data_IF_371504201444
#
_entry.id   IF_371504201444
#
_cell.length_a   1.000
_cell.length_b   1.000
_cell.length_c   1.000
_cell.angle_alpha   90.00
_cell.angle_beta   90.00
_cell.angle_gamma   90.00
#
_symmetry.space_group_name_H-M   'P 1'
#
loop_
_entity.id
_entity.type
_entity.pdbx_description
1 polymer ?
#
# COMPACT_ATOMS: atom_id res chain seq x y z
N UNK A 1 16.20 -7.82 7.95
CA UNK A 1 14.98 -7.22 7.77
C UNK A 1 14.92 -5.35 6.95
N UNK A 2 16.49 -4.67 7.89
CA UNK A 2 16.36 -3.35 7.78
C UNK A 2 17.05 -3.25 5.97
N UNK A 3 17.95 -4.51 5.63
CA UNK A 3 18.83 -4.12 4.61
C UNK A 3 17.80 -4.73 2.90
N UNK A 4 16.60 -5.57 3.40
CA UNK A 4 15.64 -5.78 2.51
C UNK A 4 14.96 -4.26 2.36
N UNK A 5 14.27 -3.78 3.49
CA UNK A 5 13.44 -2.65 3.44
C UNK A 5 14.05 -1.81 2.23
N UNK A 6 15.17 -1.23 2.81
CA UNK A 6 16.29 -0.46 2.13
C UNK A 6 16.54 -1.06 0.63
N UNK A 7 17.00 -1.99 0.17
CA UNK A 7 17.36 -2.55 -1.06
C UNK A 7 16.09 -2.09 -1.77
N UNK A 8 15.41 -3.20 -1.74
CA UNK A 8 13.60 -3.43 -1.98
C UNK A 8 13.55 -1.75 -2.05
N UNK A 9 13.17 -1.17 -1.01
CA UNK A 9 12.23 0.19 -0.76
C UNK A 9 12.98 1.30 -1.62
N UNK A 10 14.33 1.39 -1.74
CA UNK A 10 15.12 2.20 -2.91
C UNK A 10 15.02 1.60 -4.05
N UNK A 11 15.31 0.22 -4.85
CA UNK A 11 15.44 0.55 -5.91
C UNK A 11 13.59 0.43 -6.56
N UNK A 12 12.93 0.41 -6.00
CA UNK A 12 11.26 0.32 -5.91
C UNK A 12 11.01 1.52 -6.39
N UNK A 13 11.69 2.51 -5.54
CA UNK A 13 11.74 3.99 -5.64
C UNK A 13 12.27 4.49 -7.25
N UNK A 14 13.11 4.17 -7.13
CA UNK A 14 14.55 4.51 -8.56
C UNK A 14 13.55 4.01 -9.60
N UNK A 15 13.23 3.03 -9.47
CA UNK A 15 12.22 2.43 -10.95
C UNK A 15 11.42 2.92 -11.36
N UNK A 16 10.43 3.16 -10.00
CA UNK A 16 9.36 4.14 -10.12
C UNK A 16 9.55 5.62 -10.75
N UNK A 17 10.13 6.31 -10.07
CA UNK A 17 10.72 7.25 -10.28
C UNK A 17 10.97 7.47 -11.96
N UNK A 18 11.61 6.32 -12.63
CA UNK A 18 11.94 6.51 -14.00
C UNK A 18 11.32 6.30 -14.67
N UNK A 19 10.53 5.30 -14.85
CA UNK A 19 9.33 4.84 -15.33
C UNK A 19 7.48 5.62 -15.40
N UNK A 20 7.57 6.43 -14.49
CA UNK A 20 6.14 6.89 -13.99
C UNK A 20 5.75 8.01 -15.47
N UNK A 21 6.27 8.22 -16.50
CA UNK A 21 5.70 8.96 -17.86
C UNK A 21 5.59 7.61 -18.37
N UNK A 22 6.16 6.63 -18.51
CA UNK A 22 5.98 5.78 -19.02
C UNK A 22 4.91 4.72 -19.04
N UNK A 23 4.28 4.64 -17.27
CA UNK A 23 3.54 3.81 -17.08
C UNK A 23 2.15 4.00 -17.71
N UNK A 24 1.12 5.40 -17.41
CA UNK A 24 0.52 5.83 -18.51
C UNK A 24 0.18 5.44 -19.99
N UNK A 25 1.32 5.38 -20.85
CA UNK A 25 1.46 5.14 -22.22
C UNK A 25 1.47 3.69 -22.11
N UNK A 26 2.21 2.92 -21.24
CA UNK A 26 1.85 1.14 -21.92
C UNK A 26 -0.11 1.30 -21.23
N UNK A 27 -0.41 1.75 -20.49
CA UNK A 27 -2.19 1.82 -19.75
C UNK A 27 -2.61 1.91 -20.97
N UNK A 28 -2.50 2.60 -21.74
CA UNK A 28 -3.20 3.55 -22.95
C UNK A 28 -4.12 4.14 -22.81
N UNK A 29 -3.30 5.11 -21.44
CA UNK A 29 -4.34 6.27 -20.78
C UNK A 29 -4.20 7.41 -21.97
N UNK A 30 -5.67 8.00 -22.15
CA UNK A 30 -5.60 9.61 -22.98
C UNK A 30 -4.94 10.32 -22.88
N UNK A 31 -4.61 11.17 -23.99
CA UNK A 31 -3.55 12.12 -23.95
C UNK A 31 -4.02 13.25 -22.98
N UNK A 32 -5.04 13.71 -22.88
CA UNK A 32 -5.58 14.71 -22.16
C UNK A 32 -5.16 14.73 -20.63
N UNK A 33 -5.19 13.19 -19.94
CA UNK A 33 -5.22 12.86 -18.54
C UNK A 33 -3.80 12.49 -18.30
N UNK A 34 -2.91 11.85 -19.36
CA UNK A 34 -1.77 11.29 -19.02
C UNK A 34 -0.92 11.55 -18.33
N UNK A 35 -0.47 13.35 -18.40
CA UNK A 35 0.36 13.75 -17.56
C UNK A 35 -0.06 13.95 -16.27
N UNK A 36 -1.63 13.99 -15.69
CA UNK A 36 -2.06 13.76 -14.33
C UNK A 36 -2.12 12.61 -13.59
N UNK A 37 -1.69 11.80 -14.92
CA UNK A 37 -1.73 10.06 -14.31
C UNK A 37 -0.21 9.40 -13.58
N UNK A 38 0.53 10.39 -14.61
CA UNK A 38 1.93 10.46 -14.42
C UNK A 38 1.89 11.11 -12.91
N UNK A 39 1.90 11.96 -12.66
CA UNK A 39 2.06 12.83 -11.45
C UNK A 39 1.26 12.07 -10.11
N UNK A 40 -0.04 11.53 -10.67
CA UNK A 40 -0.57 11.14 -9.75
C UNK A 40 0.11 9.31 -9.10
N UNK A 41 0.68 9.05 -10.48
CA UNK A 41 1.50 7.86 -9.85
C UNK A 41 2.76 7.86 -9.14
N UNK A 42 3.63 8.86 -9.73
CA UNK A 42 4.74 9.36 -8.98
C UNK A 42 4.74 9.81 -7.72
N UNK A 43 3.56 10.89 -7.27
CA UNK A 43 2.98 11.33 -5.76
C UNK A 43 2.65 9.76 -4.90
N UNK A 44 1.87 8.70 -5.36
CA UNK A 44 1.36 8.15 -4.37
C UNK A 44 2.54 7.04 -4.43
N UNK A 45 3.58 6.46 -5.57
CA UNK A 45 4.69 5.88 -4.68
C UNK A 45 6.13 6.24 -4.33
N UNK A 46 6.15 7.49 -4.39
CA UNK A 46 7.31 8.48 -3.95
C UNK A 46 7.94 7.72 -2.73
N UNK A 47 6.34 7.18 -1.51
CA UNK A 47 7.17 6.93 -0.10
C UNK A 47 7.27 6.17 -0.52
N UNK A 48 7.86 4.87 -1.46
CA UNK A 48 7.46 3.26 -1.60
C UNK A 48 8.44 2.80 -0.47
N UNK A 49 9.68 3.95 0.03
CA UNK A 49 10.63 3.05 1.05
C UNK A 49 9.87 2.67 2.57
N UNK A 50 8.72 3.80 2.73
CA UNK A 50 8.11 4.12 3.80
C UNK A 50 7.28 2.86 4.06
N UNK A 51 6.70 2.52 2.58
CA UNK A 51 5.40 1.31 2.12
C UNK A 51 5.86 -0.10 2.85
N UNK A 52 6.88 0.01 2.03
CA UNK A 52 8.02 -1.07 2.19
C UNK A 52 8.38 -1.44 3.83
N UNK A 53 8.97 -0.43 4.49
CA UNK A 53 8.89 -0.82 5.86
C UNK A 53 8.04 -0.88 6.49
N UNK A 54 6.63 -0.13 6.33
CA UNK A 54 5.61 -0.84 7.27
C UNK A 54 5.27 -2.32 6.80
N UNK A 55 5.05 -2.81 5.55
CA UNK A 55 4.87 -4.27 5.47
C UNK A 55 6.14 -4.89 6.55
N UNK A 56 7.32 -4.80 5.89
CA UNK A 56 8.41 -5.59 6.62
C UNK A 56 8.09 -5.40 7.90
N UNK A 57 8.28 -4.50 7.99
CA UNK A 57 8.24 -4.48 9.80
C UNK A 57 7.52 -4.80 10.94
N UNK A 58 5.69 -4.50 9.94
CA UNK A 58 4.97 -4.99 10.91
C UNK A 58 4.70 -6.40 10.22
N UNK A 59 5.43 -7.19 9.55
CA UNK A 59 5.42 -8.68 9.71
C UNK A 59 6.19 -9.40 10.65
N UNK A 60 7.86 -8.28 11.00
CA UNK A 60 8.68 -8.90 11.62
C UNK A 60 7.96 -8.40 13.27
N UNK A 61 7.27 -7.66 13.43
CA UNK A 61 6.79 -7.01 14.91
C UNK A 61 5.49 -8.40 15.19
N UNK A 62 4.75 -8.73 13.78
CA UNK A 62 3.36 -10.16 14.26
C UNK A 62 4.10 -11.43 14.37
N UNK A 63 5.68 -11.66 13.80
CA UNK A 63 6.46 -12.89 14.15
C UNK A 63 6.76 -13.05 15.48
N UNK A 64 7.12 -12.27 16.41
CA UNK A 64 7.26 -12.24 17.83
C UNK A 64 6.06 -11.61 18.81
N UNK A 65 5.10 -11.91 18.12
CA UNK A 65 3.36 -11.62 18.85
C UNK A 65 3.28 -10.40 19.29
N UNK A 66 3.94 -9.50 18.66
CA UNK A 66 3.30 -7.97 18.70
C UNK A 66 2.39 -7.78 17.35
N UNK A 67 1.37 -8.32 17.81
CA UNK A 67 -0.04 -7.87 16.72
C UNK A 67 -0.47 -6.66 17.12
N UNK A 68 -0.46 -6.29 18.16
CA UNK A 68 -1.40 -4.94 18.33
C UNK A 68 -0.78 -3.57 17.98
N UNK A 69 0.70 -3.64 18.05
CA UNK A 69 1.61 -2.37 17.29
C UNK A 69 1.57 -2.02 16.10
N UNK A 70 1.43 -3.17 14.64
CA UNK A 70 0.84 -3.20 12.96
C UNK A 70 -0.56 -2.32 13.39
N UNK A 71 -1.27 -3.31 14.00
CA UNK A 71 -2.77 -3.03 13.65
C UNK A 71 -3.42 -1.45 14.34
N UNK A 72 -2.42 -0.99 15.40
CA UNK A 72 -2.74 0.17 16.08
C UNK A 72 -2.55 1.10 14.49
N UNK A 73 -0.57 1.18 14.53
CA UNK A 73 -0.49 1.97 13.26
C UNK A 73 -1.77 2.09 11.76
N UNK A 74 -1.80 0.75 11.73
CA UNK A 74 -2.50 0.78 10.79
C UNK A 74 -3.89 1.48 10.78
N UNK A 75 -4.39 1.66 11.95
CA UNK A 75 -6.01 2.19 12.00
C UNK A 75 -5.68 3.73 12.03
N UNK A 76 -4.49 4.02 12.92
CA UNK A 76 -4.37 5.62 12.56
C UNK A 76 -3.98 6.16 11.18
N UNK A 77 -3.32 5.05 10.96
CA UNK A 77 -3.02 5.41 9.31
C UNK A 77 -3.68 5.73 8.12
N UNK A 78 -5.08 4.93 8.11
CA UNK A 78 -6.17 4.78 7.46
C UNK A 78 -7.14 6.12 8.17
N UNK A 79 -7.06 6.31 9.28
CA UNK A 79 -7.58 7.83 9.58
C UNK A 79 -6.82 8.74 9.00
N UNK A 80 -5.70 9.06 9.25
CA UNK A 80 -4.96 10.02 8.46
C UNK A 80 -5.17 9.81 7.08
N UNK A 81 -5.36 8.75 6.86
CA UNK A 81 -5.62 9.26 4.85
C UNK A 81 -7.48 9.30 4.95
N UNK A 82 -7.62 8.77 5.57
CA UNK A 82 -9.79 9.64 5.22
C UNK A 82 -9.72 11.17 5.20
N UNK A 83 -9.31 11.51 6.64
CA UNK A 83 -9.13 12.82 7.02
C UNK A 83 -8.67 13.42 6.09
N UNK A 84 -7.52 13.31 5.90
CA UNK A 84 -6.91 13.94 4.48
C UNK A 84 -7.00 13.89 2.83
N UNK A 85 -7.75 12.75 3.13
CA UNK A 85 -8.62 12.39 1.47
C UNK A 85 -9.27 13.19 1.51
N UNK A 86 -10.27 13.88 2.52
CA UNK A 86 -11.52 14.66 2.83
C UNK A 86 -10.77 16.23 3.05
N UNK A 87 -9.83 16.68 3.37
CA UNK A 87 -9.00 17.80 2.68
C UNK A 87 -8.41 18.45 1.55
N UNK A 88 -7.67 17.03 0.92
CA UNK A 88 -7.19 17.29 -0.07
C UNK A 88 -7.84 17.46 -1.55
N UNK A 89 -9.26 16.42 -1.40
CA UNK A 89 -9.78 16.08 -2.81
C UNK A 89 -10.83 17.49 -3.13
N UNK A 90 -11.72 17.78 -2.26
CA UNK A 90 -12.32 18.43 -2.22
C UNK A 90 -12.34 20.13 -2.33
N UNK A 91 -12.69 20.93 -2.85
CA UNK A 91 -12.50 22.79 -2.47
C UNK A 91 -13.22 22.90 -1.56
N UNK A 92 -12.80 23.92 -0.90
CA UNK A 92 -13.73 24.60 0.46
C UNK A 92 -15.22 24.96 0.12
N UNK A 93 -15.66 24.03 1.01
CA UNK A 93 -17.37 23.79 0.85
C UNK A 93 -18.01 24.14 2.07
N UNK A 94 -19.23 24.73 2.09
CA UNK A 94 -20.27 24.93 3.15
C UNK A 94 -20.84 23.76 2.80
N UNK A 95 -21.31 23.23 4.35
CA UNK A 95 -21.98 21.75 4.57
C UNK A 95 -23.43 22.24 5.14
N UNK A 96 -24.31 22.90 4.98
CA UNK A 96 -24.83 22.87 6.30
C UNK A 96 -25.67 21.39 6.70
N UNK A 97 -25.58 21.27 8.41
CA UNK A 97 -25.55 20.23 8.88
C UNK A 97 -26.74 20.48 10.20
N UNK A 98 -27.97 19.86 10.36
CA UNK A 98 -29.23 20.53 11.19
C UNK A 98 -29.29 22.12 11.14
N UNK A 99 -29.48 22.76 10.38
CA UNK A 99 -29.51 24.05 10.51
C UNK A 99 -28.63 25.07 10.42
N UNK A 100 -27.25 24.49 11.00
CA UNK A 100 -25.56 24.61 11.25
C UNK A 100 -24.93 25.13 9.86
N UNK A 101 -24.63 26.05 9.21
CA UNK A 101 -23.44 26.07 8.09
C UNK A 101 -22.14 26.31 8.73
N UNK A 102 -21.28 25.08 8.32
CA UNK A 102 -20.54 24.79 8.53
C UNK A 102 -19.21 25.25 7.27
N UNK A 103 -18.42 25.38 7.29
CA UNK A 103 -17.63 25.90 6.56
C UNK A 103 -16.30 24.87 6.27
N UNK A 104 -16.37 23.72 5.70
CA UNK A 104 -15.65 22.87 5.53
C UNK A 104 -13.95 23.13 4.31
N UNK A 105 -13.29 23.08 5.42
CA UNK A 105 -11.74 23.59 4.50
C UNK A 105 -11.64 22.64 3.33
N UNK A 106 -10.98 22.79 2.34
CA UNK A 106 -10.67 21.74 1.22
C UNK A 106 -9.24 22.61 0.22
N UNK A 107 -8.34 21.84 -0.05
CA UNK A 107 -7.72 22.45 -0.80
C UNK A 107 -7.78 22.18 -2.85
N UNK A 108 -8.90 21.49 -2.86
CA UNK A 108 -9.18 21.19 -3.97
C UNK A 108 -8.51 20.43 -4.62
N UNK A 109 -7.31 19.78 -4.50
CA UNK A 109 -6.41 19.09 -5.69
C UNK A 109 -7.19 17.98 -6.38
N UNK A 110 -8.47 17.50 -6.29
CA UNK A 110 -9.00 16.28 -6.57
C UNK A 110 -7.79 15.24 -6.68
N UNK A 111 -7.65 14.55 -8.20
CA UNK A 111 -6.81 13.58 -7.62
C UNK A 111 -5.77 13.21 -7.35
N UNK A 112 -4.92 14.23 -7.61
CA UNK A 112 -3.41 14.60 -7.10
C UNK A 112 -3.56 14.69 -5.31
N UNK A 113 -4.64 15.00 -5.08
CA UNK A 113 -5.16 15.28 -3.36
C UNK A 113 -5.15 13.68 -2.97
N UNK A 114 -5.71 12.97 -3.35
CA UNK A 114 -5.99 11.38 -2.71
C UNK A 114 -4.54 11.00 -3.04
N UNK A 115 -3.31 11.14 -3.96
CA UNK A 115 -2.52 10.43 -4.22
C UNK A 115 -1.39 11.01 -2.65
N UNK A 116 -1.88 12.14 -2.34
CA UNK A 116 -0.84 13.40 -1.74
C UNK A 116 -1.37 12.54 0.04
N UNK A 117 -2.62 12.42 0.21
CA UNK A 117 -3.01 11.61 1.44
C UNK A 117 -2.39 10.50 1.83
N UNK A 118 -2.53 9.32 0.63
CA UNK A 118 -2.30 8.24 0.60
C UNK A 118 -0.27 8.21 0.97
N UNK A 119 0.28 8.99 0.08
CA UNK A 119 1.45 9.16 0.23
C UNK A 119 1.98 10.04 1.79
N UNK A 120 1.20 10.81 2.38
CA UNK A 120 1.34 10.82 3.54
C UNK A 120 1.16 10.02 4.87
N UNK A 121 0.06 9.09 4.31
CA UNK A 121 -0.89 7.88 5.59
C UNK A 121 0.52 6.95 5.53
N UNK A 122 1.28 6.90 4.14
CA UNK A 122 2.06 5.79 3.96
C UNK A 122 3.20 6.06 4.72
N UNK A 123 3.76 7.38 4.46
CA UNK A 123 5.01 7.98 5.26
C UNK A 123 5.04 7.56 6.84
N UNK A 124 3.50 8.26 7.59
CA UNK A 124 3.38 8.18 8.88
C UNK A 124 3.24 6.60 9.42
N UNK A 125 2.87 5.96 8.43
CA UNK A 125 3.03 4.29 8.52
C UNK A 125 4.08 3.59 8.52
N UNK A 126 5.18 4.15 8.03
CA UNK A 126 6.45 3.48 7.66
C UNK A 126 7.37 4.20 8.45
N UNK A 127 7.36 5.56 9.13
CA UNK A 127 7.88 6.01 10.16
C UNK A 127 7.38 5.25 11.52
N UNK A 128 6.11 5.67 12.25
CA UNK A 128 5.98 4.88 12.73
C UNK A 128 5.77 3.69 13.48
N UNK A 129 6.07 2.53 12.55
CA UNK A 129 5.93 1.42 13.04
C UNK A 129 7.96 1.09 13.14
N UNK A 130 8.54 1.80 12.42
CA UNK A 130 9.95 2.01 12.52
C UNK A 130 10.56 2.29 13.74
N UNK A 131 9.97 3.42 14.28
CA UNK A 131 10.13 4.05 15.57
C UNK A 131 9.76 2.80 16.30
N UNK A 132 8.76 2.18 16.24
CA UNK A 132 8.42 1.19 17.13
C UNK A 132 9.39 -0.08 16.99
N UNK A 133 10.12 -0.33 16.37
CA UNK A 133 10.32 -1.16 16.07
C UNK A 133 11.81 -1.29 16.82
N UNK A 134 12.56 -0.33 16.45
CA UNK A 134 13.80 0.53 17.24
C UNK A 134 13.50 0.60 18.64
N UNK A 135 12.31 0.64 19.17
CA UNK A 135 12.20 0.53 20.77
C UNK A 135 11.86 -0.67 21.39
N UNK A 136 11.71 -1.98 20.35
CA UNK A 136 11.63 -2.98 20.77
C UNK A 136 12.22 -3.92 21.67
N UNK A 137 12.48 -4.19 22.91
CA UNK A 137 13.17 -4.88 23.61
C UNK A 137 13.88 -6.07 23.27
N UNK A 138 13.27 -6.86 22.35
CA UNK A 138 13.76 -8.29 21.72
C UNK A 138 14.82 -8.25 20.22
N UNK A 139 14.05 -7.07 19.22
CA UNK A 139 14.44 -7.36 17.90
C UNK A 139 14.88 -5.82 17.54
N UNK A 140 15.18 -5.16 18.04
CA UNK A 140 16.03 -4.08 17.92
C UNK A 140 17.18 -4.02 17.00
N UNK A 141 17.05 -3.26 16.14
CA UNK A 141 18.00 -3.29 15.10
C UNK A 141 19.28 -2.54 15.74
N UNK A 142 19.27 -1.98 17.05
CA UNK A 142 20.50 -1.30 17.76
C UNK A 142 21.63 -1.71 18.03
N UNK A 143 22.80 -1.79 17.33
CA UNK A 143 23.93 -2.10 17.31
C UNK A 143 23.97 -3.52 16.77
N UNK A 144 23.16 -4.36 15.68
CA UNK A 144 23.53 -4.92 15.18
C UNK A 144 24.18 -4.55 13.77
N UNK A 145 25.01 -5.53 13.39
CA UNK A 145 25.33 -5.61 11.71
C UNK A 145 24.80 -5.80 10.77
N UNK A 146 25.04 -4.31 10.00
CA UNK A 146 23.98 -4.41 8.88
C UNK A 146 24.75 -5.43 7.70
N UNK A 147 25.92 -6.31 8.09
CA UNK A 147 26.35 -6.76 6.88
C UNK A 147 25.08 -7.64 6.70
N UNK A 148 25.25 -8.63 5.72
CA UNK A 148 23.98 -9.87 5.06
C UNK A 148 24.75 -11.18 5.56
N UNK A 149 23.93 -11.67 6.51
CA UNK A 149 24.38 -13.08 6.51
C UNK A 149 23.37 -14.00 5.56
N UNK A 150 24.73 -14.73 4.94
CA UNK A 150 24.14 -15.74 3.86
C UNK A 150 23.33 -16.96 4.34
N UNK A 151 23.51 -17.17 6.07
CA UNK A 151 22.91 -18.73 6.41
C UNK A 151 21.37 -18.08 6.56
N UNK A 152 21.11 -17.14 6.44
CA UNK A 152 19.31 -16.22 6.72
C UNK A 152 18.87 -16.00 5.51
N UNK A 153 19.91 -15.43 4.85
CA UNK A 153 19.25 -14.79 3.56
C UNK A 153 18.95 -15.55 2.38
N UNK A 154 19.84 -17.29 2.29
CA UNK A 154 19.67 -18.13 1.34
C UNK A 154 18.06 -18.56 1.82
N UNK A 155 17.80 -19.20 2.92
CA UNK A 155 16.40 -19.86 3.08
C UNK A 155 15.47 -18.60 2.70
N UNK A 156 15.70 -17.22 3.23
CA UNK A 156 14.61 -16.13 2.83
C UNK A 156 14.43 -16.31 1.58
N UNK A 157 14.69 -15.97 1.03
CA UNK A 157 15.25 -16.33 -1.15
C UNK A 157 14.70 -17.35 -1.36
N UNK A 158 15.03 -18.39 -1.04
CA UNK A 158 14.50 -19.69 -1.77
C UNK A 158 13.01 -19.76 -1.52
N UNK A 159 12.47 -19.26 -0.05
CA UNK A 159 11.34 -18.84 -0.09
C UNK A 159 10.23 -18.18 -0.97
N UNK A 160 11.09 -16.79 -0.91
CA UNK A 160 10.15 -15.43 -1.29
C UNK A 160 10.20 -15.87 -2.97
N UNK A 161 11.11 -16.43 -3.57
CA UNK A 161 11.28 -16.77 -5.09
C UNK A 161 9.90 -17.76 -5.47
N UNK A 162 9.78 -18.62 -5.04
CA UNK A 162 8.60 -19.29 -5.49
C UNK A 162 6.85 -18.95 -5.77
N UNK A 163 6.90 -17.83 -4.09
CA UNK A 163 5.70 -17.10 -4.18
C UNK A 163 5.70 -15.63 -4.48
N UNK A 164 7.05 -15.19 -4.95
CA UNK A 164 7.09 -14.41 -6.19
C UNK A 164 6.32 -15.08 -7.40
N UNK A 165 7.20 -15.90 -7.80
CA UNK A 165 6.47 -16.55 -9.17
C UNK A 165 5.04 -17.01 -9.15
N UNK A 166 4.43 -17.46 -7.89
CA UNK A 166 2.71 -17.20 -7.45
C UNK A 166 2.38 -16.35 -7.74
N UNK A 167 2.59 -14.75 -7.47
CA UNK A 167 1.85 -14.08 -7.03
C UNK A 167 2.00 -13.06 -8.51
N UNK A 168 3.47 -13.51 -9.57
CA UNK A 168 3.36 -12.73 -10.44
C UNK A 168 2.16 -13.55 -11.37
N UNK A 169 2.29 -15.22 -11.71
CA UNK A 169 1.30 -16.09 -12.67
C UNK A 169 0.07 -15.33 -12.02
N UNK A 170 -0.85 -15.14 -10.71
CA UNK A 170 -1.63 -14.64 -10.72
C UNK A 170 -2.27 -13.37 -10.84
N UNK A 171 -1.00 -12.75 -10.77
CA UNK A 171 -1.46 -11.35 -11.67
C UNK A 171 -1.66 -11.28 -13.15
N UNK A 172 -0.80 -12.56 -13.64
CA UNK A 172 -1.30 -12.00 -15.30
C UNK A 172 -2.70 -12.69 -15.33
N UNK A 173 -2.80 -13.99 -14.85
CA UNK A 173 -4.03 -14.60 -14.85
C UNK A 173 -4.87 -12.94 -14.71
N UNK A 174 -5.39 -12.84 -13.72
CA UNK A 174 -6.14 -11.50 -13.13
C UNK A 174 -6.35 -10.53 -14.45
N UNK A 175 -4.82 -10.24 -15.10
CA UNK A 175 -5.03 -9.00 -16.60
C UNK A 175 -5.72 -9.50 -17.42
N UNK A 176 -5.40 -11.13 -17.80
CA UNK A 176 -6.34 -11.71 -18.67
C UNK A 176 -7.59 -11.52 -18.94
N UNK A 177 -8.09 -12.15 -17.67
CA UNK A 177 -9.22 -11.98 -17.00
C UNK A 177 -9.67 -10.57 -17.39
N UNK A 178 -9.35 -9.40 -16.51
CA UNK A 178 -9.93 -8.17 -16.64
C UNK A 178 -10.00 -7.74 -18.03
N UNK A 179 -8.98 -8.38 -19.04
CA UNK A 179 -9.00 -7.88 -20.75
C UNK A 179 -10.55 -8.50 -21.35
N UNK A 180 -10.62 -10.00 -20.91
CA UNK A 180 -11.47 -11.02 -21.83
C UNK A 180 -13.04 -10.13 -20.88
N UNK A 181 -13.30 -9.53 -19.73
CA UNK A 181 -14.31 -8.65 -19.37
C UNK A 181 -14.70 -7.42 -20.48
N UNK A 182 -13.30 -7.13 -20.31
CA UNK A 182 -13.29 -5.25 -21.19
C UNK A 182 -13.80 -5.66 -22.33
N UNK A 183 -13.60 -7.24 -23.06
CA UNK A 183 -13.60 -7.56 -24.22
C UNK A 183 -15.45 -7.31 -24.62
N UNK A 184 -15.91 -7.51 -23.84
CA UNK A 184 -17.54 -7.57 -23.52
C UNK A 184 -17.96 -6.71 -23.30
N UNK A 185 -17.60 -5.39 -23.54
CA UNK A 185 -18.27 -4.12 -23.50
C UNK A 185 -18.22 -3.63 -22.27
N UNK A 186 -18.59 -2.16 -22.48
CA UNK A 186 -18.81 -1.26 -20.96
C UNK A 186 -19.35 -1.58 -20.04
N UNK A 187 -20.97 -1.98 -20.27
CA UNK A 187 -21.36 -2.22 -19.26
C UNK A 187 -21.23 -3.65 -18.54
N UNK A 188 -20.55 -4.97 -19.24
CA UNK A 188 -19.88 -6.13 -18.53
C UNK A 188 -19.06 -5.36 -17.69
N UNK A 189 -18.27 -4.72 -17.89
CA UNK A 189 -17.09 -4.22 -17.13
C UNK A 189 -17.67 -3.38 -16.14
N UNK A 190 -18.57 -2.51 -16.08
CA UNK A 190 -19.05 -1.46 -15.31
C UNK A 190 -19.45 -2.77 -14.12
N UNK A 191 -20.61 -3.79 -14.66
CA UNK A 191 -21.32 -4.35 -13.64
C UNK A 191 -19.90 -5.85 -12.77
N UNK A 192 -19.38 -6.24 -13.37
CA UNK A 192 -17.59 -6.81 -12.98
C UNK A 192 -17.05 -6.09 -11.81
N UNK A 193 -16.80 -5.02 -12.53
CA UNK A 193 -16.29 -4.03 -11.24
C UNK A 193 -17.39 -3.79 -10.32
N UNK A 194 -18.35 -3.30 -9.96
CA UNK A 194 -19.40 -3.39 -8.96
C UNK A 194 -19.42 -4.90 -8.01
N UNK A 195 -19.46 -6.06 -8.99
CA UNK A 195 -19.73 -7.17 -8.30
C UNK A 195 -18.38 -7.47 -7.57
N UNK A 196 -17.39 -6.93 -8.12
CA UNK A 196 -15.90 -6.90 -7.41
C UNK A 196 -15.92 -6.68 -6.54
N UNK A 197 -16.54 -5.16 -6.34
CA UNK A 197 -16.29 -4.59 -4.91
C UNK A 197 -17.22 -5.15 -3.61
N UNK A 198 -18.63 -5.61 -4.35
CA UNK A 198 -19.28 -6.20 -3.20
C UNK A 198 -18.55 -7.50 -2.70
N UNK A 199 -18.24 -8.17 -3.66
CA UNK A 199 -17.10 -9.73 -3.28
C UNK A 199 -16.08 -9.49 -2.52
N UNK A 200 -15.65 -8.26 -2.62
CA UNK A 200 -14.02 -7.74 -1.36
C UNK A 200 -14.61 -7.01 -0.03
N UNK A 201 -15.95 -7.20 -0.06
CA UNK A 201 -16.49 -7.18 1.66
C UNK A 201 -16.52 -7.97 2.10
N UNK A 202 -16.24 -9.52 1.58
CA UNK A 202 -16.21 -10.65 2.08
C UNK A 202 -14.44 -11.14 2.27
N UNK A 203 -13.65 -10.74 0.75
CA UNK A 203 -12.48 -11.01 1.18
C UNK A 203 -11.68 -10.15 2.16
N UNK A 204 -12.07 -9.33 2.21
CA UNK A 204 -11.45 -8.81 3.56
C UNK A 204 -11.01 -9.06 4.89
N UNK A 205 -12.25 -9.38 5.97
CA UNK A 205 -12.21 -10.19 7.04
C UNK A 205 -11.28 -11.93 6.49
N UNK A 206 -11.70 -12.34 5.96
CA UNK A 206 -10.85 -13.94 5.19
C UNK A 206 -9.53 -13.19 5.40
N UNK A 207 -8.86 -12.22 4.55
CA UNK A 207 -7.47 -11.78 4.89
C UNK A 207 -6.87 -11.50 6.21
N UNK A 208 -7.92 -11.27 6.98
CA UNK A 208 -7.54 -10.69 8.26
C UNK A 208 -7.19 -12.37 9.06
N UNK A 209 -8.23 -13.08 9.13
CA UNK A 209 -7.99 -14.34 9.72
C UNK A 209 -7.06 -14.81 8.60
N UNK A 210 -6.53 -15.02 7.26
CA UNK A 210 -5.41 -15.84 7.40
C UNK A 210 -4.03 -15.09 8.04
N UNK A 211 -3.87 -13.80 8.23
CA UNK A 211 -3.05 -13.36 8.88
C UNK A 211 -2.63 -13.88 9.63
N UNK A 212 -3.96 -14.18 10.80
CA UNK A 212 -3.99 -14.82 12.11
C UNK A 212 -3.50 -15.60 12.19
N UNK A 213 -4.08 -16.54 11.19
CA UNK A 213 -3.68 -18.10 11.46
C UNK A 213 -1.96 -18.11 10.52
N UNK A 214 -2.01 -17.70 10.45
CA UNK A 214 -0.31 -17.44 9.66
C UNK A 214 0.35 -17.16 10.86
N UNK A 215 0.25 -16.02 11.82
CA UNK A 215 0.85 -15.59 12.75
C UNK A 215 0.90 -17.01 14.22
N UNK A 216 -0.48 -17.49 14.07
CA UNK A 216 -0.15 -18.75 15.32
C UNK A 216 0.50 -19.78 14.80
N UNK A 217 0.54 -20.16 13.56
CA UNK A 217 0.80 -21.55 12.86
C UNK A 217 2.96 -21.18 12.98
N UNK A 218 3.28 -19.72 12.48
CA UNK A 218 4.78 -19.46 12.62
C UNK A 218 5.03 -19.35 14.37
N UNK A 219 4.07 -19.07 15.12
CA UNK A 219 4.93 -19.16 17.08
C UNK A 219 4.25 -20.22 17.64
N UNK A 220 3.66 -21.24 17.25
CA UNK A 220 3.89 -22.32 17.43
C UNK A 220 4.80 -23.49 17.41
#
# INVERSE_FOLDING_TARGET
>A
AVLVVLAVGISFTIVIAAINKQVPVWMQVDEGIRDMAARYFLILYAPMLFRTANIIFGTVLRSVGDTKTPMRVGVVMNIINTVLNFLFIYPTRVAVIAGISITLPGAGFGIEGAALASAIAYTYGGIAITVKLWKHADISPKGQSLKPDKTILIPCVRVAFPNMCQRFATSLGYVVFASMINSLGETSAAAHTIANTVESGFYIPGWGMQTAAATLAGNA
#
